data_IF_080951552648
#
_entry.id   IF_080951552648
#
_cell.length_a   1.000
_cell.length_b   1.000
_cell.length_c   1.000
_cell.angle_alpha   90.00
_cell.angle_beta   90.00
_cell.angle_gamma   90.00
#
_symmetry.space_group_name_H-M   'P 1'
#
loop_
_entity.id
_entity.type
_entity.pdbx_description
1 polymer ?
#
# COMPACT_ATOMS: atom_id res chain seq x y z
N UNK A 1 12.27 -15.56 -14.96
CA UNK A 1 11.77 -15.10 -16.25
C UNK A 1 10.45 -14.99 -16.76
N UNK A 2 9.72 -14.09 -16.88
CA UNK A 2 8.83 -13.75 -17.30
C UNK A 2 8.16 -14.71 -18.36
N UNK A 3 6.89 -15.49 -18.01
CA UNK A 3 6.13 -16.08 -19.30
C UNK A 3 6.39 -15.70 -20.44
N UNK A 4 5.46 -16.34 -21.57
CA UNK A 4 5.56 -16.04 -22.82
C UNK A 4 4.71 -14.83 -22.69
N UNK A 5 3.53 -15.39 -22.25
CA UNK A 5 1.92 -14.39 -22.11
C UNK A 5 2.18 -12.72 -21.60
N UNK A 6 3.73 -12.52 -20.50
CA UNK A 6 4.10 -11.71 -20.01
C UNK A 6 5.07 -10.98 -20.99
N UNK A 7 5.73 -11.55 -21.82
CA UNK A 7 6.50 -10.98 -22.85
C UNK A 7 5.93 -10.86 -23.81
N UNK A 8 4.66 -11.18 -24.33
CA UNK A 8 3.62 -10.69 -25.65
C UNK A 8 3.30 -9.52 -25.02
N UNK A 9 2.46 -9.64 -23.66
CA UNK A 9 1.90 -8.15 -23.62
C UNK A 9 3.06 -7.31 -22.84
N UNK A 10 4.25 -7.38 -22.83
CA UNK A 10 5.06 -6.45 -22.47
C UNK A 10 5.79 -5.99 -23.82
N UNK A 11 5.56 -6.43 -25.07
CA UNK A 11 6.22 -6.53 -26.36
C UNK A 11 5.04 -5.65 -26.98
N UNK A 12 3.35 -5.82 -26.73
CA UNK A 12 2.58 -5.55 -27.03
C UNK A 12 2.52 -3.86 -26.53
N UNK A 13 2.61 -3.80 -25.09
CA UNK A 13 3.09 -2.29 -24.44
C UNK A 13 4.07 -1.77 -25.32
N UNK A 14 5.31 -1.95 -25.16
CA UNK A 14 6.19 -1.67 -26.33
C UNK A 14 5.65 -0.93 -27.55
N UNK A 15 4.74 -1.41 -28.18
CA UNK A 15 4.56 -1.03 -29.34
C UNK A 15 3.66 -0.24 -29.54
N UNK A 16 2.53 0.26 -28.53
CA UNK A 16 1.38 1.08 -28.09
C UNK A 16 1.97 2.37 -27.56
N UNK A 17 3.20 2.69 -26.87
CA UNK A 17 3.93 3.77 -26.48
C UNK A 17 4.31 4.49 -27.77
N UNK A 18 3.53 5.34 -28.16
CA UNK A 18 4.29 6.13 -29.30
C UNK A 18 5.51 6.61 -29.47
N UNK A 19 6.26 5.32 -30.46
CA UNK A 19 7.35 5.31 -30.27
C UNK A 19 8.74 6.63 -30.60
N UNK A 20 7.87 7.43 -30.46
CA UNK A 20 8.29 9.06 -30.03
C UNK A 20 8.75 9.76 -28.78
N UNK A 21 7.74 8.98 -27.75
CA UNK A 21 8.02 9.56 -26.27
C UNK A 21 8.65 9.05 -25.65
N UNK A 22 9.56 7.47 -26.33
CA UNK A 22 10.74 6.60 -25.44
C UNK A 22 11.70 7.14 -26.49
N UNK A 23 11.66 7.39 -27.42
CA UNK A 23 12.86 7.04 -28.36
C UNK A 23 13.44 8.67 -28.58
N UNK A 24 13.20 10.17 -27.84
CA UNK A 24 14.04 10.58 -27.26
C UNK A 24 14.73 10.88 -26.49
N UNK A 25 16.21 10.29 -26.00
CA UNK A 25 16.64 9.93 -25.23
C UNK A 25 17.37 11.70 -23.93
N UNK A 26 17.10 12.79 -24.60
CA UNK A 26 17.55 13.65 -24.00
C UNK A 26 16.18 14.48 -24.61
N UNK A 27 15.18 14.03 -23.63
CA UNK A 27 14.44 15.44 -23.32
C UNK A 27 13.64 15.21 -22.17
N UNK A 28 14.20 17.07 -21.12
CA UNK A 28 13.59 17.22 -19.73
C UNK A 28 12.64 17.39 -19.49
N UNK A 29 11.47 16.61 -20.33
CA UNK A 29 10.08 16.81 -20.65
C UNK A 29 9.46 15.70 -19.02
N UNK A 30 9.25 17.01 -18.00
CA UNK A 30 8.75 16.81 -17.06
C UNK A 30 7.17 16.08 -17.01
N UNK A 31 6.63 15.10 -16.41
CA UNK A 31 5.51 14.82 -16.63
C UNK A 31 4.65 15.50 -15.55
N UNK A 32 3.32 15.68 -15.44
CA UNK A 32 2.30 15.37 -14.54
C UNK A 32 2.02 14.26 -13.47
N UNK A 33 2.20 14.55 -11.73
CA UNK A 33 2.27 13.44 -11.37
C UNK A 33 0.17 13.25 -11.26
N UNK A 34 -0.34 11.82 -11.91
CA UNK A 34 -1.45 11.83 -11.44
C UNK A 34 -1.42 10.99 -13.34
N UNK A 35 -3.05 11.76 -13.55
CA UNK A 35 -3.81 10.56 -15.07
C UNK A 35 -3.47 11.52 -16.19
N UNK A 36 -2.56 10.97 -17.32
CA UNK A 36 -2.17 11.96 -18.68
C UNK A 36 -3.43 11.23 -19.64
N UNK A 37 -4.15 12.53 -20.09
CA UNK A 37 -5.54 12.20 -20.98
C UNK A 37 -4.75 11.84 -22.55
N UNK A 38 -3.43 12.44 -22.49
CA UNK A 38 -3.12 12.35 -24.08
C UNK A 38 -2.39 10.73 -24.29
N UNK A 39 -1.99 10.39 -23.34
CA UNK A 39 -2.05 9.01 -23.53
C UNK A 39 -1.78 8.35 -22.97
N UNK A 40 -3.17 8.28 -22.08
CA UNK A 40 -3.70 7.07 -20.99
C UNK A 40 -2.98 6.03 -19.80
N UNK A 41 -2.12 6.68 -19.51
CA UNK A 41 -1.57 6.41 -18.78
C UNK A 41 -1.53 7.26 -17.46
N UNK A 42 -0.89 6.30 -16.07
CA UNK A 42 -0.77 7.12 -14.55
C UNK A 42 0.35 7.31 -14.38
N UNK A 43 0.76 8.28 -13.89
CA UNK A 43 2.55 9.21 -13.49
C UNK A 43 2.27 8.69 -12.01
N UNK A 44 2.85 7.71 -11.43
CA UNK A 44 3.45 7.67 -10.08
C UNK A 44 4.73 8.52 -9.16
N UNK A 45 5.48 9.07 -10.44
CA UNK A 45 6.65 9.68 -9.63
C UNK A 45 6.59 10.92 -9.95
N UNK A 46 6.81 11.24 -8.64
CA UNK A 46 6.33 12.37 -8.16
C UNK A 46 7.05 13.81 -8.54
N UNK A 47 8.62 13.06 -9.09
CA UNK A 47 9.60 13.75 -9.08
C UNK A 47 8.69 14.53 -10.69
N UNK A 48 7.94 14.02 -11.45
CA UNK A 48 7.36 14.24 -12.78
C UNK A 48 8.95 13.31 -14.51
N UNK A 49 9.66 13.19 -13.34
CA UNK A 49 10.68 12.47 -14.43
C UNK A 49 10.02 10.89 -14.39
N UNK A 50 10.04 10.20 -15.81
CA UNK A 50 9.14 8.48 -16.44
C UNK A 50 10.84 8.15 -16.59
N UNK A 51 10.95 6.77 -16.01
CA UNK A 51 12.04 5.74 -15.92
C UNK A 51 11.51 4.64 -16.92
N UNK A 52 10.67 4.52 -16.96
CA UNK A 52 9.53 2.94 -17.39
C UNK A 52 8.14 3.23 -17.02
N UNK A 53 7.10 2.55 -18.93
CA UNK A 53 5.80 2.48 -18.83
C UNK A 53 5.62 0.88 -18.19
N UNK A 54 4.88 0.43 -17.24
CA UNK A 54 3.99 -0.47 -16.77
C UNK A 54 2.95 -0.85 -16.97
N UNK A 55 2.27 -2.33 -17.52
CA UNK A 55 0.81 -2.42 -17.01
C UNK A 55 0.57 -3.70 -16.07
N UNK A 56 -0.43 -3.04 -15.32
CA UNK A 56 -0.89 -3.81 -14.36
C UNK A 56 -2.97 -3.91 -14.45
N UNK A 57 -2.83 -5.21 -14.54
CA UNK A 57 -4.42 -5.27 -14.93
C UNK A 57 -5.01 -4.08 -15.87
N UNK A 58 -4.27 -3.99 -16.69
CA UNK A 58 -4.73 -3.02 -18.14
C UNK A 58 -4.57 -1.79 -17.59
N UNK A 59 -4.19 -1.17 -16.16
CA UNK A 59 -3.45 -0.01 -15.95
C UNK A 59 -2.05 0.47 -16.40
N UNK A 60 -2.24 0.95 -17.44
CA UNK A 60 -0.75 1.41 -17.85
C UNK A 60 -0.33 2.38 -17.13
N UNK A 61 0.95 2.36 -16.03
CA UNK A 61 1.76 2.99 -15.09
C UNK A 61 3.23 3.19 -15.16
N UNK A 62 3.15 5.28 -15.53
CA UNK A 62 4.47 5.25 -15.46
C UNK A 62 5.55 5.29 -13.87
N UNK A 63 6.31 4.86 -13.84
CA UNK A 63 7.24 4.77 -12.76
C UNK A 63 8.39 5.05 -12.86
N UNK A 64 8.89 5.82 -11.79
CA UNK A 64 10.18 6.89 -12.01
C UNK A 64 11.31 6.24 -12.32
N UNK A 65 12.38 6.67 -13.25
CA UNK A 65 13.57 6.29 -13.31
C UNK A 65 14.53 5.73 -12.43
N UNK A 66 15.43 4.87 -13.23
CA UNK A 66 17.10 4.35 -11.86
C UNK A 66 17.25 5.35 -12.19
N UNK A 67 17.89 5.61 -10.68
CA UNK A 67 18.76 6.58 -9.73
C UNK A 67 20.41 6.36 -10.40
N UNK A 68 20.88 7.35 -10.72
CA UNK A 68 22.42 6.93 -11.52
C UNK A 68 23.30 5.75 -10.51
N UNK A 69 23.04 5.85 -8.81
CA UNK A 69 23.54 5.12 -8.33
C UNK A 69 22.04 4.72 -7.25
N UNK A 70 22.25 3.06 -7.34
CA UNK A 70 21.55 2.41 -6.81
C UNK A 70 21.97 2.17 -5.39
N UNK A 71 21.48 2.32 -4.36
CA UNK A 71 22.35 1.90 -2.93
C UNK A 71 22.98 0.43 -3.27
N UNK A 72 24.02 0.20 -2.65
CA UNK A 72 24.51 -1.27 -2.53
C UNK A 72 24.91 -1.49 -1.26
N UNK A 73 24.33 -2.77 -0.51
CA UNK A 73 24.55 -3.54 1.05
C UNK A 73 25.96 -4.11 1.01
N UNK A 74 27.20 -3.79 0.47
CA UNK A 74 28.51 -4.37 0.35
C UNK A 74 28.15 -6.05 -0.02
N UNK A 75 27.38 -6.10 -0.63
CA UNK A 75 27.41 -7.63 -1.08
C UNK A 75 27.85 -7.46 -2.85
N UNK A 76 27.69 -8.62 -3.68
CA UNK A 76 27.58 -8.56 -4.92
C UNK A 76 26.23 -7.93 -5.19
N UNK A 77 25.95 -7.72 -6.43
CA UNK A 77 24.50 -6.83 -6.93
C UNK A 77 23.64 -8.54 -7.43
N UNK A 78 24.49 -9.47 -7.71
CA UNK A 78 23.38 -10.71 -8.20
C UNK A 78 23.04 -11.15 -6.33
N UNK A 79 23.35 -11.05 -5.51
CA UNK A 79 23.23 -11.80 -3.90
C UNK A 79 22.37 -10.59 -3.22
N UNK A 80 22.53 -9.37 -3.62
CA UNK A 80 21.34 -8.83 -2.91
C UNK A 80 19.95 -8.60 -3.00
N UNK A 81 19.72 -8.41 -1.59
CA UNK A 81 17.85 -8.54 -1.85
C UNK A 81 17.47 -7.50 -0.87
N UNK A 82 16.31 -7.58 -0.62
CA UNK A 82 15.49 -6.09 0.15
C UNK A 82 15.76 -6.98 1.68
N UNK A 83 16.73 -6.37 2.53
CA UNK A 83 17.15 -6.59 4.30
C UNK A 83 16.47 -5.27 5.04
N UNK A 84 15.91 -5.22 5.63
CA UNK A 84 15.61 -4.17 6.67
C UNK A 84 16.27 -3.44 7.17
N UNK A 85 16.95 -2.12 7.19
CA UNK A 85 17.97 -1.92 7.97
C UNK A 85 17.66 -0.77 9.60
N UNK A 86 18.16 -1.05 9.86
CA UNK A 86 17.92 -1.14 11.70
C UNK A 86 18.23 0.63 12.00
N UNK A 87 17.26 1.04 13.01
CA UNK A 87 17.25 2.85 13.36
C UNK A 87 18.64 3.02 13.68
N UNK A 88 19.53 3.83 13.43
CA UNK A 88 20.75 4.26 14.01
C UNK A 88 20.52 4.37 15.63
N UNK A 89 20.87 3.68 16.33
CA UNK A 89 21.25 3.53 17.66
C UNK A 89 20.78 5.09 18.55
N UNK A 90 21.57 5.85 18.08
CA UNK A 90 21.26 7.17 18.76
C UNK A 90 20.09 8.38 18.38
N UNK A 91 19.57 7.39 17.12
CA UNK A 91 18.46 7.85 16.78
C UNK A 91 17.13 7.05 17.76
N UNK A 92 17.68 5.64 17.75
CA UNK A 92 16.60 4.89 18.14
C UNK A 92 16.38 5.40 19.87
N UNK A 93 17.07 6.12 20.73
CA UNK A 93 16.95 6.43 21.67
C UNK A 93 15.91 7.75 22.19
N UNK A 94 15.62 8.50 21.26
CA UNK A 94 14.66 9.58 20.98
C UNK A 94 13.38 8.73 20.81
N UNK A 95 12.15 9.00 21.64
CA UNK A 95 11.25 9.13 21.40
C UNK A 95 10.12 9.54 21.37
N UNK A 96 10.56 10.90 21.27
CA UNK A 96 9.80 12.25 20.89
C UNK A 96 10.26 13.45 20.23
N UNK A 97 9.56 14.08 19.44
CA UNK A 97 9.60 15.37 18.99
C UNK A 97 10.36 16.15 20.01
N UNK A 98 9.92 16.14 20.83
CA UNK A 98 10.71 17.12 22.02
C UNK A 98 12.30 17.35 22.31
N UNK A 99 12.58 15.35 22.71
CA UNK A 99 13.39 14.98 22.81
C UNK A 99 14.62 15.40 21.92
N UNK A 100 13.78 15.36 20.62
CA UNK A 100 14.96 15.86 19.62
C UNK A 100 15.39 17.11 19.61
N UNK A 101 14.36 18.03 20.06
CA UNK A 101 14.69 19.42 20.37
C UNK A 101 15.27 19.43 20.99
N UNK A 102 15.56 19.33 21.92
CA UNK A 102 16.28 19.39 23.21
C UNK A 102 18.04 18.56 22.88
N UNK A 103 17.94 18.39 21.76
CA UNK A 103 19.33 17.77 21.35
C UNK A 103 20.27 18.93 20.99
N UNK A 104 21.89 19.11 21.07
CA UNK A 104 22.55 20.09 20.66
C UNK A 104 22.47 20.61 19.19
N UNK A 105 22.94 20.89 18.39
CA UNK A 105 22.97 21.12 16.95
C UNK A 105 24.00 20.36 16.14
N UNK A 106 25.57 20.22 16.91
CA UNK A 106 26.15 19.32 16.29
C UNK A 106 25.51 17.54 16.06
N UNK A 107 24.99 17.71 17.01
CA UNK A 107 23.91 16.11 16.88
C UNK A 107 23.03 16.29 16.18
N UNK A 108 22.12 17.21 15.70
CA UNK A 108 21.08 17.44 15.00
C UNK A 108 21.60 17.62 13.40
N UNK A 109 22.67 17.90 13.04
CA UNK A 109 23.36 17.97 11.82
C UNK A 109 24.19 17.05 11.49
N UNK A 110 24.46 15.89 12.67
CA UNK A 110 24.51 14.67 12.55
C UNK A 110 23.87 13.81 11.62
N UNK A 111 22.50 14.29 11.87
CA UNK A 111 21.34 13.04 11.66
C UNK A 111 20.41 13.53 10.52
N UNK A 112 19.93 14.88 10.58
CA UNK A 112 19.25 15.73 9.58
C UNK A 112 18.86 15.27 7.82
N UNK A 113 20.38 14.68 7.46
CA UNK A 113 20.27 14.08 5.99
C UNK A 113 19.97 12.74 6.08
N UNK A 114 19.71 11.98 6.99
CA UNK A 114 19.73 10.42 7.13
C UNK A 114 17.79 10.66 7.51
N UNK A 115 17.48 11.42 8.30
CA UNK A 115 16.05 11.98 8.15
C UNK A 115 15.31 12.44 7.35
N UNK A 116 15.91 13.27 6.59
CA UNK A 116 15.46 13.98 5.33
C UNK A 116 15.34 13.31 4.55
N UNK A 117 16.41 11.76 4.01
CA UNK A 117 16.34 10.34 3.16
C UNK A 117 15.17 10.13 3.17
N UNK A 118 14.85 9.72 5.01
CA UNK A 118 13.81 8.67 5.29
C UNK A 118 12.40 9.35 4.66
N UNK A 119 12.41 11.12 4.70
CA UNK A 119 11.33 11.36 4.54
C UNK A 119 10.87 11.12 2.87
N UNK A 120 12.27 11.69 2.03
CA UNK A 120 12.21 11.17 0.35
C UNK A 120 11.98 9.79 0.36
N UNK A 121 12.42 8.58 1.14
CA UNK A 121 11.76 7.28 0.67
C UNK A 121 10.45 7.12 0.97
N UNK A 122 9.81 7.92 2.52
CA UNK A 122 8.54 7.24 1.98
C UNK A 122 7.99 7.93 1.45
N UNK A 123 8.17 9.33 0.77
CA UNK A 123 7.28 9.87 -0.10
C UNK A 123 7.73 9.60 -1.59
N UNK A 124 8.82 9.46 -2.13
CA UNK A 124 9.13 9.03 -3.76
C UNK A 124 9.50 7.90 -3.98
N UNK A 125 9.44 6.87 -2.49
CA UNK A 125 9.81 5.60 -3.00
C UNK A 125 11.21 5.14 -3.01
N UNK A 126 11.74 4.16 -3.26
CA UNK A 126 12.74 3.21 -3.14
C UNK A 126 13.59 2.66 -4.19
N UNK A 127 14.87 2.75 -4.37
CA UNK A 127 15.81 1.56 -5.64
C UNK A 127 16.64 0.78 -4.78
N UNK A 128 16.52 -0.20 -4.92
CA UNK A 128 17.50 -1.38 -4.59
C UNK A 128 17.77 -2.47 -5.30
N UNK A 129 19.11 -3.06 -5.39
CA UNK A 129 19.38 -4.29 -5.93
C UNK A 129 18.53 -5.09 -5.76
N UNK A 130 17.83 -6.31 -6.23
CA UNK A 130 17.38 -7.33 -6.08
C UNK A 130 17.69 -8.47 -7.05
N UNK A 131 18.32 -9.91 -6.85
CA UNK A 131 18.79 -10.36 -7.56
C UNK A 131 19.50 -9.79 -9.13
N UNK A 132 20.44 -8.78 -8.60
CA UNK A 132 21.33 -8.43 -9.77
C UNK A 132 20.42 -7.47 -10.28
N UNK A 133 19.37 -6.44 -10.31
CA UNK A 133 18.19 -6.01 -10.92
C UNK A 133 17.71 -4.85 -10.39
N UNK A 134 17.77 -3.28 -10.62
CA UNK A 134 17.39 -2.60 -9.92
C UNK A 134 15.92 -2.52 -9.67
N UNK A 135 15.40 -2.41 -8.96
CA UNK A 135 14.13 -2.66 -8.10
C UNK A 135 13.29 -1.55 -7.66
N UNK A 136 12.72 -0.98 -8.05
CA UNK A 136 11.37 0.26 -7.44
C UNK A 136 10.04 -0.69 -6.50
N UNK A 137 10.45 0.23 -5.43
CA UNK A 137 8.80 0.12 -4.35
C UNK A 137 8.80 1.55 -4.11
N UNK A 138 7.61 1.42 -3.88
CA UNK A 138 6.39 3.25 -4.08
C UNK A 138 6.85 3.35 -2.68
N UNK A 139 6.51 4.34 -1.91
CA UNK A 139 6.90 5.13 -0.45
C UNK A 139 5.66 4.31 0.25
N UNK A 140 4.68 3.92 -0.10
CA UNK A 140 3.86 2.80 0.84
C UNK A 140 4.06 1.87 1.45
N UNK A 141 5.25 1.17 -0.38
CA UNK A 141 5.77 -0.09 -0.25
C UNK A 141 6.83 -0.26 0.90
N UNK A 142 7.76 0.73 0.83
CA UNK A 142 8.60 1.44 1.69
C UNK A 142 8.42 1.25 2.89
N UNK A 143 7.37 2.11 3.53
CA UNK A 143 7.25 2.54 4.98
C UNK A 143 6.34 1.24 5.28
N UNK A 144 5.47 0.20 4.47
CA UNK A 144 5.43 -1.29 4.88
C UNK A 144 6.47 -2.20 5.53
N UNK A 145 7.52 -2.63 4.42
CA UNK A 145 8.88 -3.47 4.55
C UNK A 145 10.02 -2.66 5.29
N UNK A 146 9.94 -1.40 5.69
CA UNK A 146 10.95 -0.96 6.50
C UNK A 146 10.22 -0.74 8.33
N UNK A 147 9.07 0.10 8.25
CA UNK A 147 8.59 0.68 9.30
C UNK A 147 7.04 -0.14 9.96
N UNK A 148 6.88 -0.65 9.12
CA UNK A 148 5.61 -1.52 9.89
C UNK A 148 5.71 -2.90 10.75
N UNK A 149 5.64 -2.83 11.81
CA UNK A 149 5.36 -4.05 12.46
C UNK A 149 4.44 -5.10 12.32
N UNK A 150 4.90 -6.31 12.03
CA UNK A 150 3.56 -7.05 11.86
C UNK A 150 4.42 -8.48 13.18
N UNK A 151 3.06 -9.26 13.49
CA UNK A 151 2.95 -10.29 14.41
C UNK A 151 4.29 -10.90 14.97
N UNK A 152 4.97 -11.36 13.78
CA UNK A 152 6.44 -12.14 14.19
C UNK A 152 7.70 -11.28 13.32
N UNK A 153 7.57 -9.68 14.01
CA UNK A 153 9.06 -9.11 13.39
C UNK A 153 8.30 -8.14 12.50
N UNK A 154 8.93 -8.12 11.07
CA UNK A 154 8.94 -7.72 10.06
C UNK A 154 8.42 -7.95 8.95
N UNK A 155 7.40 -7.86 7.78
CA UNK A 155 7.35 -8.11 6.29
C UNK A 155 8.63 -8.39 5.63
N UNK A 156 8.95 -9.33 4.87
CA UNK A 156 9.75 -9.58 3.73
C UNK A 156 8.92 -9.04 2.41
N UNK A 157 9.74 -8.55 1.76
CA UNK A 157 9.80 -8.19 0.01
C UNK A 157 9.27 -9.47 -0.42
N UNK A 158 8.12 -9.33 -1.21
CA UNK A 158 7.58 -10.01 -2.26
C UNK A 158 7.17 -8.97 -3.75
N UNK A 159 7.08 -9.84 -4.47
CA UNK A 159 6.96 -9.17 -6.01
C UNK A 159 5.43 -9.10 -6.09
N UNK A 160 4.45 -9.87 -5.45
CA UNK A 160 3.51 -9.41 -5.31
C UNK A 160 2.73 -8.45 -4.58
N UNK A 161 3.23 -7.98 -3.30
CA UNK A 161 3.32 -6.99 -2.41
C UNK A 161 3.91 -5.45 -3.81
N UNK A 162 4.32 -6.08 -4.09
CA UNK A 162 5.24 -4.48 -4.97
C UNK A 162 4.18 -4.09 -6.33
N UNK A 163 3.21 -5.32 -6.81
CA UNK A 163 2.50 -5.15 -7.39
C UNK A 163 1.20 -4.46 -7.32
N UNK A 164 1.07 -5.08 -6.15
CA UNK A 164 -0.32 -4.08 -5.43
C UNK A 164 -0.10 -2.98 -4.99
N UNK A 165 1.16 -2.09 -3.94
CA UNK A 165 1.71 -1.22 -3.99
C UNK A 165 1.96 -0.22 -4.93
N UNK A 166 2.49 -0.79 -6.06
CA UNK A 166 2.74 0.50 -7.16
C UNK A 166 0.96 0.24 -8.11
N UNK A 167 0.28 -0.58 -7.94
CA UNK A 167 -1.34 -0.28 -8.43
C UNK A 167 -1.84 0.49 -7.63
N UNK A 168 -1.53 0.60 -6.42
CA UNK A 168 -1.90 1.24 -5.03
C UNK A 168 -1.63 3.01 -5.22
N UNK A 169 -0.58 2.98 -5.79
CA UNK A 169 -0.35 4.80 -5.89
C UNK A 169 -0.76 5.12 -6.87
N UNK A 170 -0.77 3.79 -7.77
CA UNK A 170 -1.55 4.59 -9.67
C UNK A 170 -2.85 4.81 -9.38
N UNK A 171 -3.76 4.05 -8.61
CA UNK A 171 -4.98 4.39 -8.13
C UNK A 171 -5.02 5.86 -7.30
N UNK A 172 -4.48 6.18 -6.24
CA UNK A 172 -3.52 7.91 -5.40
C UNK A 172 -3.77 8.81 -6.71
N UNK A 173 -3.14 8.11 -7.46
CA UNK A 173 -2.67 9.14 -8.49
C UNK A 173 -3.76 9.35 -9.57
N UNK A 174 -4.53 8.75 -9.94
CA UNK A 174 -5.46 8.69 -10.76
C UNK A 174 -6.77 9.54 -9.99
N UNK A 175 -7.21 10.81 -11.00
CA UNK A 175 -8.18 11.70 -10.36
C UNK A 175 -9.49 11.12 -10.55
N UNK A 176 -9.56 10.08 -11.49
CA UNK A 176 -10.89 9.86 -11.79
C UNK A 176 -11.12 8.46 -11.03
N UNK A 177 -10.52 8.18 -10.10
CA UNK A 177 -10.17 6.83 -9.63
C UNK A 177 -10.89 7.04 -7.93
N UNK A 178 -11.50 6.35 -7.24
CA UNK A 178 -12.28 6.28 -6.00
C UNK A 178 -10.89 5.40 -5.27
N UNK A 179 -10.06 4.77 -5.84
CA UNK A 179 -9.15 3.72 -4.97
C UNK A 179 -9.41 1.99 -5.57
N UNK A 180 -9.10 1.17 -5.27
CA UNK A 180 -8.92 -0.22 -5.66
C UNK A 180 -10.00 -0.65 -4.76
N UNK A 181 -10.19 -2.01 -5.33
CA UNK A 181 -11.11 -3.36 -5.10
C UNK A 181 -9.93 -4.78 -4.95
N UNK A 182 -10.00 -5.37 -4.26
CA UNK A 182 -8.43 -6.22 -4.19
C UNK A 182 -9.17 -7.44 -4.23
N UNK A 183 -9.15 -8.26 -4.84
CA UNK A 183 -9.35 -10.19 -5.11
C UNK A 183 -8.07 -10.33 -4.25
N UNK A 184 -7.95 -11.53 -3.32
CA UNK A 184 -6.67 -11.49 -2.38
C UNK A 184 -6.93 -12.94 -2.08
N UNK A 185 -5.64 -13.74 -2.20
CA UNK A 185 -5.66 -14.85 -1.10
C UNK A 185 -5.90 -15.25 0.37
N UNK A 186 -6.29 -15.75 0.89
CA UNK A 186 -6.15 -15.82 2.36
C UNK A 186 -4.24 -15.41 2.82
N UNK A 187 -3.95 -15.22 4.12
CA UNK A 187 -2.84 -14.54 4.23
C UNK A 187 -2.16 -13.91 3.33
N UNK A 188 -2.35 -12.84 2.55
CA UNK A 188 -1.80 -12.18 1.81
C UNK A 188 -1.14 -10.99 1.90
N UNK A 189 -1.28 -11.03 3.58
CA UNK A 189 -0.65 -9.71 4.59
C UNK A 189 -1.42 -8.44 4.45
N UNK A 190 -2.53 -8.62 3.56
CA UNK A 190 -3.47 -7.11 3.23
C UNK A 190 -4.19 -6.53 4.02
N UNK A 191 -4.75 -6.94 5.47
CA UNK A 191 -5.00 -6.32 7.07
C UNK A 191 -3.72 -5.61 7.36
N UNK A 192 -2.26 -6.19 7.35
CA UNK A 192 -1.12 -5.67 7.75
C UNK A 192 -0.61 -3.98 6.79
N UNK A 193 -0.87 -4.69 5.28
CA UNK A 193 -0.69 -3.65 4.07
C UNK A 193 -1.69 -2.21 4.39
N UNK A 194 -3.10 -2.52 4.56
CA UNK A 194 -4.03 -1.65 4.78
C UNK A 194 -4.30 -0.56 6.35
N UNK A 195 -3.30 -1.47 7.13
CA UNK A 195 -3.05 -0.81 8.63
C UNK A 195 -1.84 0.24 8.47
N UNK A 196 -0.60 -0.39 7.76
CA UNK A 196 0.74 0.50 7.57
C UNK A 196 0.06 1.63 6.41
N UNK A 197 -0.83 1.66 5.64
CA UNK A 197 -1.30 2.80 4.62
C UNK A 197 -2.40 3.49 5.34
N UNK A 198 -3.00 3.23 6.49
CA UNK A 198 -4.00 3.61 7.27
C UNK A 198 -2.69 5.16 8.22
N UNK A 199 -1.88 4.26 8.86
CA UNK A 199 -1.10 5.15 9.45
C UNK A 199 -0.39 6.03 9.00
N UNK A 200 0.36 5.18 7.45
CA UNK A 200 1.37 6.39 6.32
C UNK A 200 0.19 7.59 6.13
N UNK A 201 -1.10 7.26 5.91
CA UNK A 201 -1.52 8.44 5.80
C UNK A 201 -1.80 9.29 7.05
N UNK A 202 -2.32 8.92 7.88
CA UNK A 202 -2.88 9.34 9.10
C UNK A 202 -1.73 10.73 9.87
N UNK A 203 -0.49 9.77 9.54
CA UNK A 203 0.77 10.56 10.07
C UNK A 203 1.27 11.39 9.21
N UNK A 204 0.76 11.77 7.87
CA UNK A 204 1.59 12.84 6.69
C UNK A 204 0.16 13.66 6.47
N UNK A 205 -0.97 13.56 6.66
CA UNK A 205 -2.13 14.24 6.24
C UNK A 205 -2.61 15.16 7.73
N UNK A 206 -2.98 16.51 6.60
CA UNK A 206 -3.68 17.41 8.07
C UNK A 206 -5.01 17.42 7.64
N UNK A 207 -5.72 18.15 9.00
CA UNK A 207 -6.94 18.14 8.44
C UNK A 207 -7.83 16.79 8.14
N UNK A 208 -7.59 15.56 8.46
CA UNK A 208 -7.98 14.59 7.47
C UNK A 208 -8.52 13.14 8.77
N UNK A 209 -9.46 12.27 7.87
CA UNK A 209 -9.74 11.31 8.75
C UNK A 209 -9.37 9.96 7.78
N UNK A 210 -9.00 9.15 8.41
CA UNK A 210 -8.78 7.56 8.25
C UNK A 210 -9.55 6.41 8.52
N UNK A 211 -10.80 6.26 8.04
CA UNK A 211 -11.72 5.19 8.62
C UNK A 211 -11.56 3.75 8.00
N UNK A 212 -11.44 3.02 8.86
CA UNK A 212 -11.75 1.34 8.96
C UNK A 212 -13.14 0.49 8.87
N UNK A 213 -13.62 -0.03 7.77
CA UNK A 213 -14.78 -1.08 7.98
C UNK A 213 -13.69 -2.42 7.57
N UNK A 214 -14.72 -3.41 8.21
CA UNK A 214 -14.00 -5.08 8.25
C UNK A 214 -15.81 -5.82 7.84
N UNK A 215 -15.28 -7.38 7.88
CA UNK A 215 -16.68 -8.12 8.10
C UNK A 215 -17.62 -7.23 9.19
N UNK A 216 -16.96 -7.25 10.17
CA UNK A 216 -17.63 -6.93 11.87
C UNK A 216 -17.23 -6.04 12.18
N UNK A 217 -17.96 -5.26 13.03
CA UNK A 217 -17.47 -3.88 14.28
C UNK A 217 -15.72 -4.65 14.97
N UNK A 218 -16.48 -5.92 15.39
CA UNK A 218 -15.45 -6.42 16.29
C UNK A 218 -14.18 -6.77 15.32
N UNK A 219 -14.47 -6.77 14.10
CA UNK A 219 -13.15 -7.29 13.54
C UNK A 219 -12.14 -6.26 12.62
N UNK A 220 -13.07 -5.11 12.46
CA UNK A 220 -12.10 -3.12 12.20
C UNK A 220 -11.84 -2.69 13.74
N UNK A 221 -12.42 -3.27 14.86
CA UNK A 221 -11.73 -2.84 16.39
C UNK A 221 -10.43 -3.36 16.09
N UNK A 222 -10.28 -5.11 15.73
CA UNK A 222 -8.78 -5.62 16.14
C UNK A 222 -8.25 -5.50 15.20
N UNK A 223 -8.65 -5.07 13.96
CA UNK A 223 -7.69 -4.49 12.93
C UNK A 223 -6.98 -3.06 13.56
N UNK A 224 -8.13 -1.94 14.09
CA UNK A 224 -7.22 -0.97 14.54
C UNK A 224 -6.59 -1.42 16.29
N UNK A 225 -7.00 -1.83 16.98
CA UNK A 225 -5.89 -1.87 18.28
C UNK A 225 -4.75 -2.81 17.94
N UNK A 226 -4.41 -4.05 17.16
CA UNK A 226 -4.11 -5.02 17.40
C UNK A 226 -2.82 -4.29 16.22
N UNK A 227 -3.83 -3.80 15.08
CA UNK A 227 -2.42 -3.38 13.82
C UNK A 227 -2.16 -1.96 13.67
N UNK A 228 -3.07 -1.50 13.77
CA UNK A 228 -2.84 0.29 13.56
C UNK A 228 -2.12 0.85 14.63
N UNK A 229 -2.64 0.84 15.90
CA UNK A 229 -1.68 1.07 16.93
C UNK A 229 -0.85 0.68 17.24
N UNK A 230 -0.36 -0.43 17.14
CA UNK A 230 1.06 -0.65 17.50
C UNK A 230 1.54 -0.26 16.38
N UNK A 231 1.52 -0.31 15.22
CA UNK A 231 2.18 0.30 14.23
C UNK A 231 2.54 1.64 13.97
N UNK A 232 1.62 2.51 14.77
CA UNK A 232 1.72 3.73 14.46
C UNK A 232 2.82 4.66 16.08
N UNK A 233 2.67 3.42 17.16
CA UNK A 233 3.71 3.34 18.38
C UNK A 233 4.72 2.93 18.08
N UNK A 234 5.30 2.26 17.31
CA UNK A 234 6.47 1.38 16.67
C UNK A 234 7.21 2.36 15.52
N UNK A 235 6.50 3.02 15.08
CA UNK A 235 6.99 4.24 14.09
C UNK A 235 8.63 5.52 14.90
N UNK A 236 9.19 5.26 14.07
CA UNK A 236 10.56 6.36 14.53
C UNK A 236 10.13 8.04 15.46
N UNK A 237 10.85 8.54 16.07
CA UNK A 237 10.29 10.00 16.45
C UNK A 237 9.89 10.71 15.28
N UNK A 238 10.85 10.64 14.21
CA UNK A 238 10.32 11.92 13.23
C UNK A 238 9.07 11.35 12.60
N UNK A 239 8.59 10.65 12.32
CA UNK A 239 7.66 10.15 11.47
C UNK A 239 6.06 9.90 12.69
N UNK A 240 6.51 10.40 14.20
CA UNK A 240 5.62 10.40 14.90
C UNK A 240 4.82 11.68 15.28
N UNK A 241 3.28 12.02 14.86
CA UNK A 241 3.37 13.21 15.08
C UNK A 241 2.66 13.10 16.60
N UNK A 242 2.68 14.75 17.39
CA UNK A 242 2.13 14.97 18.66
C UNK A 242 0.64 13.92 18.64
N UNK A 243 0.44 13.34 19.40
CA UNK A 243 -0.68 12.44 19.56
C UNK A 243 -1.28 12.97 21.12
N UNK A 244 -2.89 13.12 20.61
CA UNK A 244 -4.11 13.35 21.85
C UNK A 244 -4.60 11.96 22.16
N UNK A 245 -4.55 11.72 23.69
CA UNK A 245 -4.60 10.27 24.26
C UNK A 245 -3.75 9.48 24.68
N UNK A 246 -4.46 8.36 25.07
CA UNK A 246 -4.00 6.90 25.87
C UNK A 246 -2.80 6.42 24.37
N UNK A 247 -2.03 5.85 24.81
CA UNK A 247 -1.03 5.28 23.90
C UNK A 247 -1.35 3.91 23.18
N UNK A 248 -2.48 3.45 24.33
CA UNK A 248 -3.29 2.29 23.37
C UNK A 248 -5.16 2.60 23.38
N UNK A 249 -5.31 3.35 22.65
CA UNK A 249 -6.42 4.01 22.23
C UNK A 249 -7.36 2.42 21.81
N UNK A 250 -8.83 2.62 21.80
CA UNK A 250 -9.33 1.52 21.62
C UNK A 250 -11.05 2.29 20.51
N UNK A 251 -10.85 3.35 19.73
CA UNK A 251 -11.93 3.97 19.40
C UNK A 251 -10.93 4.96 18.32
N UNK A 252 -10.53 5.13 18.37
CA UNK A 252 -9.73 6.68 17.67
C UNK A 252 -7.85 6.79 17.82
N UNK A 253 -7.04 7.09 17.34
CA UNK A 253 -6.27 7.79 17.37
C UNK A 253 -5.77 8.95 16.57
N UNK A 254 -6.03 10.18 17.27
CA UNK A 254 -5.85 11.22 17.00
C UNK A 254 -4.88 11.99 17.11
N UNK A 255 -4.16 12.46 15.95
CA UNK A 255 -2.90 13.34 15.96
C UNK A 255 -3.51 14.68 15.96
N UNK A 256 -2.96 15.25 17.17
CA UNK A 256 -3.91 16.89 17.44
C UNK A 256 -2.84 17.19 18.91
N UNK A 257 -2.67 18.77 19.23
CA UNK A 257 -1.77 18.88 20.54
C UNK A 257 -3.16 18.65 21.51
N UNK A 258 -2.90 17.86 22.67
CA UNK A 258 -3.53 17.65 24.01
C UNK A 258 -4.10 19.27 24.23
N UNK A 259 -5.34 19.49 24.44
CA UNK A 259 -6.03 20.69 25.06
C UNK A 259 -5.15 21.09 26.27
N UNK A 260 -4.66 20.00 27.44
CA UNK A 260 -4.34 20.31 28.65
C UNK A 260 -2.96 20.75 28.41
N UNK A 261 -2.08 20.85 27.02
CA UNK A 261 -1.20 21.18 26.91
C UNK A 261 -0.83 22.83 26.19
N UNK A 262 -1.72 23.31 26.40
CA UNK A 262 -2.16 24.77 25.29
C UNK A 262 -2.25 25.54 26.29
N UNK A 263 -1.60 26.33 27.28
CA UNK A 263 -1.37 27.26 28.33
C UNK A 263 -1.67 28.66 28.00
N UNK A 264 -1.67 29.26 29.05
CA UNK A 264 -1.85 30.73 28.08
C UNK A 264 -0.88 31.19 27.97
N UNK A 265 0.67 30.68 28.65
CA UNK A 265 2.36 31.25 28.16
C UNK A 265 2.59 30.72 26.72
N UNK A 266 1.70 29.45 26.02
CA UNK A 266 2.22 28.67 25.16
C UNK A 266 1.51 28.85 23.96
N UNK A 267 0.05 29.57 24.24
CA UNK A 267 -0.99 29.96 23.47
C UNK A 267 -0.69 30.78 21.91
N UNK A 268 0.48 31.35 21.77
CA UNK A 268 0.92 32.09 20.54
C UNK A 268 1.85 31.69 20.14
N UNK A 269 2.61 30.54 20.72
CA UNK A 269 3.84 29.62 20.14
C UNK A 269 2.64 28.34 19.38
N UNK A 270 1.85 28.28 20.07
CA UNK A 270 0.60 26.85 19.49
C UNK A 270 -0.16 27.47 18.28
N UNK A 271 -0.08 28.69 18.22
CA UNK A 271 -1.00 29.44 17.01
C UNK A 271 0.34 30.16 15.70
N UNK A 272 1.58 29.65 16.23
CA UNK A 272 2.41 29.72 15.22
C UNK A 272 2.51 28.33 14.66
N UNK A 273 3.12 27.75 13.17
CA UNK A 273 2.81 26.89 12.39
C UNK A 273 3.69 26.17 12.43
N UNK A 274 4.91 25.96 13.99
CA UNK A 274 5.82 25.15 13.96
C UNK A 274 4.86 24.02 14.97
N UNK A 275 4.04 24.26 15.87
CA UNK A 275 3.83 23.43 17.16
C UNK A 275 2.55 23.28 16.83
N UNK A 276 1.73 23.44 15.56
CA UNK A 276 0.33 22.95 15.24
C UNK A 276 -0.04 21.37 15.28
N UNK A 277 -0.42 20.88 15.82
CA UNK A 277 -0.96 19.29 15.55
C UNK A 277 -0.95 19.27 13.99
N UNK A 278 -1.39 17.32 13.47
CA UNK A 278 -2.32 16.99 12.18
C UNK A 278 -3.67 17.87 11.95
N UNK A 279 -4.00 17.53 13.06
CA UNK A 279 -5.67 17.35 13.48
C UNK A 279 -6.58 16.45 12.30
N UNK A 280 -5.83 14.87 12.66
CA UNK A 280 -6.24 13.80 11.80
C UNK A 280 -6.29 13.01 12.95
N UNK A 281 -6.99 12.06 12.58
CA UNK A 281 -7.54 10.84 13.33
C UNK A 281 -7.96 9.32 12.08
N UNK A 282 -7.92 8.30 12.79
CA UNK A 282 -7.79 7.32 12.36
C UNK A 282 -8.46 6.31 13.50
N UNK A 283 -9.96 6.09 12.54
CA UNK A 283 -10.75 5.24 13.57
C UNK A 283 -11.54 4.16 12.93
N UNK A 284 -12.41 3.52 13.76
CA UNK A 284 -13.08 2.65 13.06
C UNK A 284 -14.53 2.51 13.61
N UNK A 285 -15.35 1.83 12.54
CA UNK A 285 -16.73 1.54 12.90
C UNK A 285 -17.50 0.57 12.71
N UNK A 286 -18.60 0.11 13.11
CA UNK A 286 -19.32 -0.93 13.06
C UNK A 286 -19.72 -1.10 11.84
N UNK A 287 -20.05 -2.26 11.04
CA UNK A 287 -20.29 -2.98 9.84
C UNK A 287 -21.55 -2.53 9.66
N UNK A 288 -22.63 -1.26 8.90
CA UNK A 288 -23.51 -1.14 8.61
C UNK A 288 -23.15 -0.68 7.18
N UNK A 289 -24.99 -0.38 6.90
CA UNK A 289 -24.63 0.03 5.32
C UNK A 289 -24.55 1.41 5.29
N UNK A 290 -24.93 2.66 6.26
CA UNK A 290 -24.55 3.83 6.60
C UNK A 290 -23.29 3.99 7.53
N UNK A 291 -22.19 3.12 8.00
CA UNK A 291 -20.92 3.58 7.94
C UNK A 291 -20.24 4.53 7.53
N UNK A 292 -19.84 5.74 7.73
CA UNK A 292 -19.24 6.78 7.51
C UNK A 292 -20.16 7.64 7.22
N UNK A 293 -21.54 7.95 6.86
CA UNK A 293 -22.42 8.67 6.11
C UNK A 293 -21.98 10.01 7.11
N UNK A 294 -22.28 10.80 6.25
CA UNK A 294 -21.79 12.60 6.44
C UNK A 294 -20.64 12.72 6.65
N UNK A 295 -19.49 11.82 7.04
CA UNK A 295 -18.21 12.19 7.08
C UNK A 295 -17.12 12.03 6.10
N UNK A 296 -16.32 13.40 6.49
CA UNK A 296 -15.30 13.11 4.72
C UNK A 296 -13.90 12.89 5.42
N UNK A 297 -13.77 11.14 4.52
CA UNK A 297 -12.88 10.59 4.65
C UNK A 297 -11.53 10.93 3.52
N UNK A 298 -10.35 10.81 3.91
CA UNK A 298 -9.23 11.12 3.00
C UNK A 298 -8.72 9.73 2.48
N UNK A 299 -9.02 8.33 3.53
CA UNK A 299 -8.58 7.32 3.68
C UNK A 299 -9.67 5.99 3.76
N UNK A 300 -10.28 5.23 3.10
CA UNK A 300 -11.01 4.37 3.71
C UNK A 300 -10.44 3.03 3.56
N UNK A 301 -10.03 2.38 4.33
CA UNK A 301 -9.30 0.87 4.43
C UNK A 301 -9.93 -0.03 4.68
N UNK A 302 -11.25 -1.29 3.57
CA UNK A 302 -12.22 -1.94 4.05
C UNK A 302 -11.64 -3.57 3.46
N UNK A 303 -11.35 -4.21 4.85
CA UNK A 303 -10.94 -5.43 5.17
C UNK A 303 -12.42 -6.53 4.66
N UNK A 304 -11.92 -7.74 4.59
CA UNK A 304 -12.92 -8.58 4.12
C UNK A 304 -14.38 -8.25 3.94
N UNK A 305 -14.27 -7.59 2.75
CA UNK A 305 -15.78 -6.75 2.28
C UNK A 305 -16.90 -7.90 1.26
N UNK A 306 -16.10 -8.70 1.11
CA UNK A 306 -16.94 -9.81 0.28
C UNK A 306 -17.49 -11.30 1.40
N UNK A 307 -17.06 -10.56 2.84
CA UNK A 307 -18.08 -11.30 3.94
C UNK A 307 -18.68 -10.52 4.71
N UNK A 308 -19.25 -9.61 3.84
CA UNK A 308 -20.59 -9.19 4.91
C UNK A 308 -21.16 -10.12 4.97
N UNK A 309 -22.18 -9.83 5.81
CA UNK A 309 -23.59 -10.59 5.90
C UNK A 309 -24.56 -10.12 6.41
N UNK A 310 -26.16 -10.33 5.91
CA UNK A 310 -27.33 -9.52 5.65
C UNK A 310 -27.29 -9.63 7.32
N UNK A 311 -28.20 -8.40 7.86
CA UNK A 311 -29.20 -7.31 6.33
C UNK A 311 -28.16 -6.49 5.79
N UNK A 312 -26.50 -6.45 6.06
CA UNK A 312 -25.64 -5.13 5.75
C UNK A 312 -25.17 -5.80 4.19
N UNK A 313 -25.01 -4.82 3.24
CA UNK A 313 -24.71 -4.88 2.02
C UNK A 313 -23.25 -4.09 1.72
N UNK A 314 -22.56 -4.71 1.55
CA UNK A 314 -21.22 -3.99 0.75
C UNK A 314 -21.31 -2.78 -0.42
N UNK A 315 -22.76 -3.07 -1.08
CA UNK A 315 -22.55 -2.64 -2.14
C UNK A 315 -23.29 -0.98 -1.68
N UNK A 316 -24.31 -1.08 -1.14
CA UNK A 316 -24.58 -0.10 -0.56
C UNK A 316 -24.17 0.76 0.53
N UNK A 317 -23.50 0.21 1.52
CA UNK A 317 -22.38 0.64 1.99
C UNK A 317 -20.91 1.71 1.29
N UNK A 318 -20.91 1.00 -0.42
CA UNK A 318 -19.64 1.29 -0.89
C UNK A 318 -21.11 2.91 -1.69
N UNK A 319 -22.06 3.19 -1.73
CA UNK A 319 -22.93 3.82 -2.27
C UNK A 319 -22.94 5.58 -1.63
N UNK A 320 -22.88 4.61 0.09
CA UNK A 320 -22.53 5.57 0.80
C UNK A 320 -21.34 6.32 1.22
N UNK A 321 -19.92 5.74 1.36
CA UNK A 321 -18.66 5.75 1.37
C UNK A 321 -18.53 6.42 0.20
N UNK A 322 -18.62 5.94 -0.59
CA UNK A 322 -18.34 6.79 -1.83
C UNK A 322 -18.26 8.57 -2.05
N UNK A 323 -19.75 8.38 -1.25
CA UNK A 323 -19.68 10.09 -1.37
C UNK A 323 -18.70 10.75 -0.61
N UNK A 324 -18.34 10.38 0.75
CA UNK A 324 -17.37 10.61 1.91
C UNK A 324 -16.01 10.93 1.32
N UNK A 325 -15.45 10.36 0.06
CA UNK A 325 -14.45 10.59 -0.40
C UNK A 325 -14.44 11.45 -1.54
N UNK A 326 -15.21 12.22 -1.75
CA UNK A 326 -15.61 13.32 -2.63
C UNK A 326 -15.54 14.84 -2.20
N UNK A 327 -15.44 15.90 -2.38
CA UNK A 327 -16.22 17.21 -2.53
C UNK A 327 -16.41 17.64 -3.71
N UNK A 328 -18.04 17.52 -3.80
CA UNK A 328 -18.68 18.05 -4.86
C UNK A 328 -18.15 17.38 -6.39
N UNK A 329 -17.42 17.47 -7.52
CA UNK A 329 -17.08 16.81 -8.45
C UNK A 329 -16.07 15.88 -8.20
N UNK A 330 -15.00 16.69 -6.81
CA UNK A 330 -13.91 16.23 -6.97
C UNK A 330 -13.39 15.23 -5.99
N UNK A 331 -12.48 14.10 -5.69
CA UNK A 331 -12.11 13.31 -5.57
C UNK A 331 -11.36 13.49 -4.51
N UNK A 332 -11.28 13.75 -3.52
CA UNK A 332 -10.17 13.84 -2.22
C UNK A 332 -9.60 12.98 -1.41
N UNK A 333 -10.30 11.64 -1.24
CA UNK A 333 -10.12 10.46 -0.73
C UNK A 333 -10.03 9.29 -1.67
N UNK A 334 -9.67 8.14 -0.82
CA UNK A 334 -9.38 7.04 -1.66
C UNK A 334 -9.59 5.80 -0.52
N UNK A 335 -10.43 4.63 -1.04
CA UNK A 335 -10.36 3.23 -1.03
C UNK A 335 -9.66 2.10 -0.96
N UNK A 336 -8.89 2.09 -0.19
CA UNK A 336 -8.11 0.59 -0.21
C UNK A 336 -9.25 -0.80 0.10
N UNK A 337 -9.52 -1.94 -0.24
CA UNK A 337 -10.88 -2.52 -0.72
C UNK A 337 -10.36 -3.73 -0.82
N UNK A 338 -10.39 -4.89 -0.41
CA UNK A 338 -9.91 -5.85 -0.05
C UNK A 338 -10.66 -7.23 0.57
N UNK A 339 -11.06 -8.26 -0.65
CA UNK A 339 -11.60 -9.43 0.25
C UNK A 339 -10.84 -10.79 -0.24
N UNK A 340 -11.22 -11.81 0.05
CA UNK A 340 -10.60 -13.24 -0.34
C UNK A 340 -12.38 -13.52 -1.04
N UNK A 341 -12.49 -14.39 -1.91
CA UNK A 341 -13.47 -14.97 -2.25
C UNK A 341 -14.53 -15.49 -1.23
N UNK A 342 -16.08 -15.64 -1.25
CA UNK A 342 -16.38 -15.85 -0.39
C UNK A 342 -17.56 -16.35 -1.08
N UNK A 343 -18.60 -17.60 -0.73
CA UNK A 343 -20.15 -18.60 -1.18
C UNK A 343 -20.39 -17.52 -1.38
N UNK A 344 -21.66 -17.22 -3.11
CA UNK A 344 -22.42 -16.25 -3.02
C UNK A 344 -23.74 -15.84 -2.13
N UNK A 345 -23.93 -17.05 -1.33
CA UNK A 345 -25.21 -17.03 -0.79
C UNK A 345 -24.56 -15.87 0.67
N UNK A 346 -22.80 -15.95 0.72
CA UNK A 346 -22.59 -15.55 2.50
C UNK A 346 -22.20 -14.33 1.93
N UNK A 347 -22.52 -13.10 1.12
CA UNK A 347 -22.10 -11.98 0.69
C UNK A 347 -21.15 -12.13 -0.42
N UNK A 348 -21.09 -13.14 -0.41
CA UNK A 348 -19.77 -12.90 -1.80
C UNK A 348 -20.37 -13.10 -3.46
N UNK A 349 -21.86 -12.99 -3.47
CA UNK A 349 -22.45 -11.82 -4.64
C UNK A 349 -22.25 -10.73 -4.73
N UNK A 350 -22.45 -9.90 -3.80
CA UNK A 350 -22.14 -8.84 -3.67
C UNK A 350 -21.07 -8.15 -3.90
N UNK A 351 -19.72 -8.68 -3.82
CA UNK A 351 -18.31 -8.02 -3.62
C UNK A 351 -18.34 -8.63 -5.17
N UNK A 352 -18.63 -10.02 -5.68
CA UNK A 352 -18.46 -10.20 -6.70
C UNK A 352 -19.26 -9.06 -7.99
N UNK A 353 -20.18 -8.52 -7.61
CA UNK A 353 -20.45 -7.77 -8.58
C UNK A 353 -20.14 -6.42 -8.32
N UNK A 354 -19.66 -6.11 -7.15
CA UNK A 354 -18.63 -4.85 -6.81
C UNK A 354 -17.59 -5.21 -7.70
N UNK A 355 -16.67 -5.84 -7.95
CA UNK A 355 -15.42 -6.15 -8.62
C UNK A 355 -15.46 -6.04 -9.89
N UNK A 356 -16.39 -7.06 -10.46
CA UNK A 356 -16.92 -6.97 -11.65
C UNK A 356 -17.12 -5.29 -12.61
N UNK A 357 -18.27 -4.74 -11.83
CA UNK A 357 -18.26 -3.21 -11.78
C UNK A 357 -16.87 -2.64 -11.67
N UNK A 358 -15.91 -2.57 -11.25
CA UNK A 358 -14.26 -1.78 -10.77
C UNK A 358 -13.55 -2.42 -11.97
N UNK A 359 -14.09 -3.03 -12.81
CA UNK A 359 -13.25 -3.67 -14.47
C UNK A 359 -12.89 -2.38 -15.40
N UNK A 360 -11.53 -2.33 -15.33
CA UNK A 360 -11.06 -1.32 -15.76
C UNK A 360 -11.15 -1.03 -17.90
N UNK A 361 -11.79 -2.55 -18.00
CA UNK A 361 -11.86 -2.17 -19.35
C UNK A 361 -13.48 -1.89 -19.91
N UNK A 362 -14.06 -1.76 -19.28
CA UNK A 362 -15.50 -0.89 -18.64
C UNK A 362 -15.90 0.01 -18.16
N UNK A 363 -15.06 1.66 -18.83
CA UNK A 363 -15.23 2.95 -18.58
C UNK A 363 -16.28 3.92 -18.88
N UNK A 364 -16.82 4.65 -18.51
CA UNK A 364 -17.84 5.87 -19.09
C UNK A 364 -17.01 6.55 -20.15
N UNK A 365 -17.87 7.74 -20.02
CA UNK A 365 -17.39 8.21 -20.73
C UNK A 365 -16.27 9.51 -19.94
N UNK A 366 -16.54 9.69 -18.70
CA UNK A 366 -15.53 10.12 -18.00
C UNK A 366 -14.40 9.60 -17.71
N UNK A 367 -14.09 8.67 -18.36
CA UNK A 367 -12.95 6.98 -17.85
C UNK A 367 -12.85 6.80 -16.40
N UNK A 368 -14.48 6.56 -15.95
CA UNK A 368 -14.61 5.84 -14.96
C UNK A 368 -15.38 4.70 -14.72
N UNK A 369 -14.40 3.86 -14.02
CA UNK A 369 -15.46 2.36 -14.03
C UNK A 369 -16.32 2.39 -13.26
N UNK A 370 -17.91 1.99 -13.61
CA UNK A 370 -19.47 1.74 -13.18
C UNK A 370 -19.19 2.05 -11.55
N UNK A 371 -18.35 1.36 -10.36
CA UNK A 371 -17.67 1.33 -8.74
C UNK A 371 -17.44 2.50 -8.87
N UNK A 372 -16.54 3.33 -9.76
CA UNK A 372 -15.27 4.13 -9.60
C UNK A 372 -14.16 3.67 -8.79
N UNK A 373 -14.04 2.33 -8.17
CA UNK A 373 -12.73 1.38 -7.91
C UNK A 373 -12.22 0.81 -9.37
N UNK A 374 -10.99 0.53 -9.06
CA UNK A 374 -10.29 -0.43 -9.60
C UNK A 374 -9.80 -1.53 -9.50
N UNK A 375 -10.53 -2.91 -10.23
CA UNK A 375 -10.11 -4.01 -9.32
C UNK A 375 -8.73 -4.43 -9.76
N UNK A 376 -8.51 -5.25 -8.73
CA UNK A 376 -7.11 -5.93 -8.51
C UNK A 376 -6.97 -7.40 -8.47
N UNK A 377 -6.55 -8.45 -9.36
CA UNK A 377 -6.37 -9.94 -9.10
C UNK A 377 -5.08 -9.92 -9.32
N UNK A 378 -4.59 -10.89 -7.76
CA UNK A 378 -3.47 -11.50 -7.89
C UNK A 378 -3.53 -12.98 -7.84
N UNK A 379 -3.05 -14.06 -8.52
CA UNK A 379 -3.50 -14.61 -8.89
C UNK A 379 -2.72 -15.51 -7.36
N UNK A 380 -3.11 -16.70 -7.06
CA UNK A 380 -2.59 -17.20 -5.26
C UNK A 380 -1.18 -18.13 -5.68
N UNK A 381 -0.68 -18.13 -7.05
CA UNK A 381 0.76 -18.85 -6.68
C UNK A 381 1.89 -17.75 -6.79
N UNK A 382 1.18 -16.15 -6.92
CA UNK A 382 2.07 -15.54 -6.61
C UNK A 382 2.64 -15.05 -5.27
N UNK A 383 1.68 -15.67 -4.81
CA UNK A 383 1.77 -15.02 -2.81
C UNK A 383 1.79 -16.16 -2.33
N UNK A 384 2.07 -17.61 -2.56
CA UNK A 384 1.87 -18.45 -1.86
C UNK A 384 2.94 -18.80 -0.60
N UNK A 385 2.63 -19.16 0.58
CA UNK A 385 4.01 -19.03 1.13
C UNK A 385 4.37 -20.89 0.70
N UNK A 386 5.68 -20.71 1.19
CA UNK A 386 6.65 -22.12 0.57
C UNK A 386 7.24 -21.88 -0.13
N UNK A 387 6.71 -21.00 -1.22
CA UNK A 387 7.00 -21.02 -2.61
C UNK A 387 7.55 -19.58 -3.34
N UNK A 388 7.66 -18.52 -2.23
CA UNK A 388 8.44 -17.54 -2.47
C UNK A 388 9.77 -17.64 -2.26
N UNK A 389 10.78 -16.96 -3.29
CA UNK A 389 12.08 -17.03 -2.95
C UNK A 389 12.76 -16.26 -2.22
N UNK A 390 13.90 -16.29 -1.63
CA UNK A 390 15.12 -15.06 -0.96
C UNK A 390 14.48 -13.65 -1.85
N UNK A 391 14.54 -14.04 -2.67
CA UNK A 391 14.53 -12.05 -3.86
C UNK A 391 12.83 -11.83 -3.61
N UNK A 392 11.64 -12.44 -2.89
CA UNK A 392 10.53 -12.21 -3.30
C UNK A 392 9.69 -12.42 -4.41
N UNK A 393 10.13 -13.36 -5.07
CA UNK A 393 9.54 -13.94 -6.42
C UNK A 393 9.18 -15.15 -6.43
N UNK A 394 7.97 -15.43 -7.00
CA UNK A 394 7.45 -16.75 -7.12
C UNK A 394 7.91 -18.12 -7.78
N UNK A 395 8.28 -18.91 -7.14
CA UNK A 395 8.43 -19.95 -7.92
C UNK A 395 7.18 -20.91 -8.36
N UNK A 396 7.26 -20.71 -9.57
CA UNK A 396 6.06 -21.29 -9.87
C UNK A 396 5.72 -22.72 -10.47
N UNK A 397 6.67 -23.46 -10.73
CA UNK A 397 7.43 -24.64 -11.20
C UNK A 397 8.42 -25.34 -10.56
N UNK A 398 8.21 -26.32 -10.42
CA UNK A 398 10.09 -27.24 -9.29
C UNK A 398 11.09 -27.30 -10.39
N UNK A 399 11.61 -26.19 -9.36
CA UNK A 399 12.90 -25.93 -9.95
C UNK A 399 14.21 -27.16 -10.16
N UNK A 400 15.07 -26.76 -10.88
CA UNK A 400 16.09 -27.81 -11.46
C UNK A 400 16.87 -28.17 -10.22
N UNK A 401 17.40 -26.77 -9.33
CA UNK A 401 17.92 -27.02 -8.25
C UNK A 401 17.06 -26.70 -7.08
N UNK A 402 17.19 -26.77 -6.22
CA UNK A 402 16.75 -26.60 -4.89
C UNK A 402 16.91 -24.96 -4.58
N UNK A 403 15.73 -24.35 -4.33
CA UNK A 403 15.89 -22.79 -4.05
C UNK A 403 15.90 -22.09 -3.00
N UNK A 404 16.44 -21.23 -2.50
CA UNK A 404 16.45 -20.66 -0.82
C UNK A 404 15.33 -19.91 -0.84
N UNK A 405 13.98 -20.14 -0.15
CA UNK A 405 12.89 -19.55 0.22
C UNK A 405 13.12 -18.24 1.09
N UNK A 406 12.43 -17.27 1.35
CA UNK A 406 12.39 -16.01 2.03
C UNK A 406 12.27 -16.40 3.20
N UNK A 407 11.77 -17.68 3.93
CA UNK A 407 11.55 -17.93 5.26
C UNK A 407 12.71 -18.89 5.71
N UNK A 408 14.06 -18.80 4.83
CA UNK A 408 15.19 -19.48 5.00
C UNK A 408 15.10 -20.91 4.91
N UNK A 409 13.56 -21.49 4.25
CA UNK A 409 13.44 -23.32 4.02
C UNK A 409 13.89 -23.29 2.40
N UNK A 410 14.56 -24.29 2.19
CA UNK A 410 14.78 -24.89 0.59
C UNK A 410 13.25 -25.29 -0.25
N UNK A 411 12.75 -24.73 -1.13
CA UNK A 411 11.68 -25.02 -2.31
C UNK A 411 12.37 -25.63 -3.27
N UNK A 412 12.02 -26.95 -3.20
CA UNK A 412 11.80 -27.98 -4.01
C UNK A 412 10.93 -28.28 -4.95
N UNK A 413 9.79 -27.54 -4.85
CA UNK A 413 8.37 -27.92 -5.66
C UNK A 413 8.07 -26.43 -6.43
N UNK A 414 7.18 -26.35 -7.07
CA UNK A 414 6.53 -24.67 -7.46
C UNK A 414 5.43 -24.63 -7.03
N UNK A 415 4.90 -23.75 -6.52
CA UNK A 415 3.16 -23.21 -6.20
C UNK A 415 2.51 -24.17 -7.31
N UNK A 416 2.16 -23.79 -8.62
CA UNK A 416 1.80 -24.47 -9.76
C UNK A 416 1.56 -25.99 -9.57
N UNK A 417 2.46 -26.77 -9.47
CA UNK A 417 2.81 -28.42 -9.35
C UNK A 417 2.19 -28.49 -8.23
N UNK A 418 2.22 -27.74 -6.62
CA UNK A 418 2.15 -28.67 -5.59
C UNK A 418 0.12 -28.04 -5.69
N UNK A 419 -0.31 -27.43 -6.20
CA UNK A 419 -1.71 -27.17 -6.83
C UNK A 419 -2.74 -28.28 -7.51
N UNK A 420 -1.87 -27.75 -8.39
CA UNK A 420 -2.31 -29.67 -9.31
C UNK A 420 -2.53 -30.82 -8.80
N UNK A 421 -1.13 -31.14 -7.84
CA UNK A 421 -1.37 -32.18 -7.10
C UNK A 421 -2.75 -32.40 -6.06
N UNK A 422 -2.97 -31.33 -5.35
CA UNK A 422 -4.00 -31.29 -4.40
C UNK A 422 -5.26 -31.70 -5.22
N UNK A 423 -5.79 -30.43 -6.42
CA UNK A 423 -6.56 -30.28 -7.06
C UNK A 423 -6.60 -32.35 -7.04
N UNK A 424 -5.71 -32.50 -7.91
CA UNK A 424 -5.58 -34.72 -8.34
C UNK A 424 -5.94 -35.11 -6.68
N UNK A 425 -5.54 -35.53 -5.81
CA UNK A 425 -5.92 -35.74 -4.41
C UNK A 425 -7.22 -35.72 -4.21
N UNK A 426 -7.95 -34.32 -4.47
CA UNK A 426 -9.40 -34.02 -3.57
C UNK A 426 -10.48 -34.71 -4.92
N UNK A 427 -10.06 -34.60 -6.03
CA UNK A 427 -10.59 -35.70 -7.30
C UNK A 427 -10.64 -36.86 -7.00
N UNK A 428 -10.04 -37.82 -6.45
CA UNK A 428 -9.71 -39.00 -6.23
C UNK A 428 -10.79 -39.43 -4.68
N UNK A 429 -10.19 -38.18 -3.63
CA UNK A 429 -11.38 -38.53 -2.49
C UNK A 429 -13.05 -38.35 -2.46
N UNK A 430 -13.00 -37.39 -3.47
CA UNK A 430 -14.82 -37.56 -4.51
C UNK A 430 -14.90 -38.41 -5.03
N UNK A 431 -14.42 -39.58 -5.55
CA UNK A 431 -14.46 -41.10 -6.02
C UNK A 431 -14.80 -41.88 -5.08
N UNK A 432 -14.46 -41.77 -4.09
CA UNK A 432 -14.37 -42.53 -2.94
C UNK A 432 -15.92 -42.64 -2.39
#
# INVERSE_FOLDING_TARGET
MLNEGQNKLYQELSNYIPSGVLKKKNTSKTWLYGYNEKYDFVVISKTGRIGKIISINGLVIGIPPEPTQVHQRGKEKKDQYWEREELPRDLARINSIFQWNDRPSAFKNKWVDYIEAEFDRRELGYWFYNNGKPTYMTGSHYVYLQWTSIDVGYPDFREANRIFFIYWEACKADKRCFGMDYLKIRRSGFSFMGSSECVNTGTLARDARVGILSKTGSDAKKMFTDKVVPIANRLPFFFKPIQDGMDKPKTELAFRIPASKITKKNMHEVMNEELTGLDTTIDWKNTDDNSYDGEKLLLLVHDESGKWLKPNNIQNNWRVTKTCLRLGSKIIGKCMMGSTSNALSKGGENFKRLFEDSDLKTRNANGQTKSGLYNLFIPMEWNMEGFIDRFGMPVFRKPEKKIRGVDDEWITNGAIDYWEAEVESLKKMQMR
#
